data_IF_209283479940
#
_entry.id   IF_209283479940
#
_cell.length_a   1.000
_cell.length_b   1.000
_cell.length_c   1.000
_cell.angle_alpha   90.00
_cell.angle_beta   90.00
_cell.angle_gamma   90.00
#
_symmetry.space_group_name_H-M   'P 1'
#
loop_
_entity.id
_entity.type
_entity.pdbx_description
1 polymer ?
#
# COMPACT_ATOMS: atom_id res chain seq x y z
N UNK A 1 -23.57 0.58 19.33
CA UNK A 1 -22.00 1.21 18.99
C UNK A 1 -21.35 0.21 18.04
N UNK A 2 -20.86 0.71 17.19
CA UNK A 2 -19.78 -0.19 16.42
C UNK A 2 -18.40 0.43 16.96
N UNK A 3 -17.98 -0.91 16.91
CA UNK A 3 -16.20 -0.76 17.59
C UNK A 3 -15.39 -0.29 15.89
N UNK A 4 -14.45 0.61 16.46
CA UNK A 4 -13.48 1.03 15.73
C UNK A 4 -12.98 -0.37 14.76
N UNK A 5 -12.37 -0.13 13.62
CA UNK A 5 -11.03 -0.66 12.81
C UNK A 5 -9.86 -0.28 13.63
N UNK A 6 -9.68 -1.91 14.03
CA UNK A 6 -8.24 -1.73 14.67
C UNK A 6 -7.24 -2.02 13.63
N UNK A 7 -6.35 -0.69 12.84
CA UNK A 7 -5.65 -1.31 11.83
C UNK A 7 -4.02 -0.93 12.33
N UNK A 8 -3.48 -2.28 12.88
CA UNK A 8 -2.22 -2.15 12.54
C UNK A 8 -1.10 -1.59 11.33
N UNK A 9 -0.23 -0.66 11.43
CA UNK A 9 0.37 -0.07 11.08
C UNK A 9 2.10 -0.52 11.18
N UNK A 10 2.66 -1.18 9.74
CA UNK A 10 4.11 -1.48 9.75
C UNK A 10 4.92 -0.34 9.37
N UNK A 11 5.62 0.56 9.91
CA UNK A 11 6.02 1.77 9.76
C UNK A 11 7.87 1.69 9.14
N UNK A 12 8.07 1.45 7.93
CA UNK A 12 9.21 1.08 7.64
C UNK A 12 10.29 2.69 7.84
N UNK A 13 10.32 3.34 8.91
CA UNK A 13 11.45 4.15 8.79
C UNK A 13 11.14 5.25 8.34
N UNK A 14 9.78 5.74 7.73
CA UNK A 14 9.53 7.14 7.00
C UNK A 14 8.70 8.03 7.76
N UNK A 15 9.48 9.50 6.91
CA UNK A 15 8.45 10.48 7.68
C UNK A 15 6.47 10.66 7.41
N UNK A 16 6.46 10.20 5.85
CA UNK A 16 5.24 10.61 5.93
C UNK A 16 4.31 9.33 6.34
N UNK A 17 5.01 8.40 7.32
CA UNK A 17 3.94 7.04 8.08
C UNK A 17 2.52 7.76 8.27
N UNK A 18 3.88 9.32 9.47
CA UNK A 18 2.32 9.68 10.19
C UNK A 18 0.82 10.01 9.31
N UNK A 19 1.21 10.72 8.74
CA UNK A 19 -0.18 11.28 7.82
C UNK A 19 -0.96 10.17 7.46
N UNK A 20 -0.22 9.37 6.86
CA UNK A 20 -1.10 7.98 6.66
C UNK A 20 -1.90 7.94 7.82
N UNK A 21 -1.44 7.93 9.00
CA UNK A 21 -2.14 7.51 10.06
C UNK A 21 -3.03 8.59 10.60
N UNK A 22 -2.56 9.71 10.37
CA UNK A 22 -3.74 10.70 10.93
C UNK A 22 -4.61 10.60 9.84
N UNK A 23 -4.51 10.41 8.61
CA UNK A 23 -5.92 9.95 7.54
C UNK A 23 -6.75 9.20 8.01
N UNK A 24 -6.29 7.97 8.09
CA UNK A 24 -6.91 6.80 8.40
C UNK A 24 -7.70 7.28 10.38
N UNK A 25 -6.78 8.24 11.10
CA UNK A 25 -7.78 8.51 11.93
C UNK A 25 -8.62 9.47 12.07
N UNK A 26 -8.81 10.26 10.91
CA UNK A 26 -9.74 11.40 10.59
C UNK A 26 -11.36 9.93 9.91
N UNK A 27 -10.60 9.66 9.40
CA UNK A 27 -11.29 8.17 8.87
C UNK A 27 -12.22 7.20 9.83
N UNK A 28 -11.92 7.58 11.14
CA UNK A 28 -12.71 7.09 12.39
C UNK A 28 -11.95 5.36 12.65
N UNK A 29 -10.55 5.71 12.40
CA UNK A 29 -9.70 3.81 12.61
C UNK A 29 -9.04 4.19 13.80
N UNK A 30 -8.88 3.06 14.40
CA UNK A 30 -8.01 3.17 15.48
C UNK A 30 -6.25 2.71 15.48
N UNK A 31 -5.79 3.28 15.25
CA UNK A 31 -4.30 2.79 14.28
C UNK A 31 -3.36 2.75 15.83
N UNK A 32 -2.29 1.65 15.18
CA UNK A 32 -1.01 1.22 16.38
C UNK A 32 -0.13 1.31 15.31
N UNK A 33 1.13 1.64 15.64
CA UNK A 33 1.98 1.98 14.95
C UNK A 33 3.31 1.13 15.46
N UNK A 34 4.03 0.18 14.63
CA UNK A 34 5.10 -0.44 14.82
C UNK A 34 6.14 -0.36 14.05
N UNK A 35 7.35 -0.21 14.47
CA UNK A 35 8.21 -0.01 13.11
C UNK A 35 8.48 -1.44 12.59
N UNK A 36 9.44 -1.67 11.78
CA UNK A 36 9.31 -2.87 10.90
C UNK A 36 10.77 -3.81 11.18
N UNK A 37 11.50 -3.73 12.38
CA UNK A 37 11.89 -4.42 13.42
C UNK A 37 12.22 -4.17 14.86
N UNK A 38 11.01 -3.77 15.10
CA UNK A 38 9.90 -3.59 16.81
C UNK A 38 9.12 -4.36 16.89
N UNK A 39 8.47 -5.41 16.05
CA UNK A 39 7.24 -6.18 16.00
C UNK A 39 8.09 -7.53 16.13
N UNK A 40 7.53 -8.87 16.25
CA UNK A 40 7.47 -10.02 15.84
C UNK A 40 6.09 -10.00 14.88
N UNK A 41 5.76 -11.27 14.26
CA UNK A 41 4.49 -11.97 13.25
C UNK A 41 3.28 -12.06 14.69
N UNK A 42 4.12 -13.03 15.14
CA UNK A 42 3.52 -13.87 16.71
C UNK A 42 2.77 -12.41 17.07
N UNK A 43 3.75 -11.40 17.39
CA UNK A 43 2.85 -10.09 18.07
C UNK A 43 1.61 -9.77 17.77
N UNK A 44 2.30 -9.62 16.58
CA UNK A 44 1.25 -8.77 15.55
C UNK A 44 -0.20 -9.43 15.36
N UNK A 45 0.11 -11.10 15.50
CA UNK A 45 -1.94 -12.15 15.68
C UNK A 45 -1.58 -12.36 16.92
N UNK A 46 -1.01 -11.73 17.89
CA UNK A 46 -1.69 -11.45 19.27
C UNK A 46 -2.66 -10.53 19.60
N UNK A 47 -2.26 -9.43 18.79
CA UNK A 47 -2.62 -7.88 18.62
C UNK A 47 -4.37 -8.30 17.87
N UNK A 48 -4.18 -8.90 16.88
CA UNK A 48 -5.66 -9.35 16.27
C UNK A 48 -6.32 -7.97 15.68
N UNK A 49 -5.54 -7.63 14.65
CA UNK A 49 -6.00 -6.07 13.71
C UNK A 49 -7.03 -6.55 12.95
N UNK A 50 -7.24 -5.48 12.67
CA UNK A 50 -8.73 -5.71 11.97
C UNK A 50 -7.79 -5.94 10.23
N UNK A 51 -6.97 -4.78 10.31
CA UNK A 51 -6.65 -4.54 8.89
C UNK A 51 -5.13 -3.79 9.43
N UNK A 52 -4.09 -4.71 8.04
CA UNK A 52 -2.89 -4.14 8.21
C UNK A 52 -2.21 -3.52 7.20
N UNK A 53 -1.27 -2.51 7.04
CA UNK A 53 -0.72 -1.32 6.06
C UNK A 53 0.73 -1.35 6.54
N UNK A 54 0.81 -1.67 5.54
CA UNK A 54 2.58 -1.83 4.97
C UNK A 54 3.26 0.05 4.83
N UNK A 55 4.26 0.58 5.49
CA UNK A 55 3.84 1.70 5.17
C UNK A 55 5.12 2.28 3.69
N UNK A 56 5.32 3.08 3.76
CA UNK A 56 6.44 4.23 2.48
C UNK A 56 7.73 3.79 3.27
N UNK A 57 8.80 3.83 2.95
CA UNK A 57 10.22 3.58 3.59
C UNK A 57 11.56 3.93 2.39
N UNK A 58 12.57 3.90 2.60
CA UNK A 58 13.67 4.20 2.13
C UNK A 58 14.09 2.71 1.59
N UNK A 59 15.12 2.84 0.64
CA UNK A 59 15.54 1.22 -0.12
C UNK A 59 14.96 0.28 -0.74
N UNK A 60 14.79 -0.68 -0.66
CA UNK A 60 14.06 -1.81 -1.38
C UNK A 60 13.26 -2.79 -0.41
N UNK A 61 12.45 -3.20 -0.71
CA UNK A 61 11.54 -4.28 0.41
C UNK A 61 12.66 -5.29 1.37
N UNK A 62 13.78 -5.82 0.20
CA UNK A 62 15.02 -6.59 0.92
C UNK A 62 15.13 -5.99 2.03
N UNK A 63 15.43 -4.04 2.19
CA UNK A 63 15.61 -3.77 3.89
C UNK A 63 14.99 -3.32 4.86
N UNK A 64 13.43 -3.86 4.43
CA UNK A 64 12.45 -3.25 5.19
C UNK A 64 11.80 -4.43 6.23
N UNK A 65 12.67 -4.75 6.53
CA UNK A 65 12.28 -5.94 7.90
C UNK A 65 11.34 -7.43 7.71
N UNK A 66 10.53 -6.89 8.78
CA UNK A 66 9.36 -8.26 8.46
C UNK A 66 8.29 -8.07 7.22
N UNK A 67 8.53 -6.70 6.63
CA UNK A 67 6.93 -6.14 5.99
C UNK A 67 7.07 -7.71 5.00
N UNK A 68 7.73 -7.96 4.11
CA UNK A 68 7.59 -8.85 2.94
C UNK A 68 6.94 -10.11 3.67
N UNK A 69 8.09 -10.56 4.87
CA UNK A 69 7.60 -12.03 5.51
C UNK A 69 5.94 -11.51 5.98
N UNK A 70 5.24 -10.04 6.63
CA UNK A 70 4.27 -10.53 7.08
C UNK A 70 3.37 -10.06 6.14
N UNK A 71 3.48 -9.75 5.12
CA UNK A 71 2.60 -10.11 4.08
C UNK A 71 2.31 -11.28 3.91
N UNK A 72 3.19 -12.16 3.40
CA UNK A 72 2.95 -13.76 3.12
C UNK A 72 2.18 -14.08 4.22
N UNK A 73 2.72 -13.98 5.61
CA UNK A 73 2.01 -14.85 6.84
C UNK A 73 0.50 -14.21 6.93
N UNK A 74 0.06 -13.22 6.49
CA UNK A 74 -1.46 -12.79 6.50
C UNK A 74 -2.42 -12.76 5.40
N UNK A 75 -1.52 -13.15 4.26
CA UNK A 75 -2.19 -13.15 3.07
C UNK A 75 -3.03 -14.32 3.28
N UNK A 76 -4.90 -14.04 2.63
CA UNK A 76 -5.86 -14.74 2.87
C UNK A 76 -6.33 -14.69 4.78
N UNK A 77 -5.74 -13.89 4.99
CA UNK A 77 -6.51 -13.75 6.91
C UNK A 77 -6.79 -12.42 7.07
N UNK A 78 -6.15 -11.71 6.67
CA UNK A 78 -6.75 -10.52 6.99
C UNK A 78 -6.59 -9.11 5.77
N UNK A 79 -7.35 -7.88 5.54
CA UNK A 79 -7.19 -6.91 4.47
C UNK A 79 -5.91 -6.18 4.87
N UNK A 80 -4.98 -6.43 3.39
CA UNK A 80 -3.63 -5.20 3.51
C UNK A 80 -3.32 -4.48 2.60
N UNK A 81 -2.88 -3.09 2.98
CA UNK A 81 -2.85 -2.26 2.03
C UNK A 81 -1.54 -1.90 1.84
N UNK A 82 -0.11 -2.00 1.03
CA UNK A 82 1.09 -1.16 0.45
C UNK A 82 0.82 -0.12 0.05
N UNK A 83 1.77 0.67 0.56
CA UNK A 83 2.46 2.12 0.37
C UNK A 83 3.06 2.34 0.30
N UNK A 84 3.96 2.92 -1.54
CA UNK A 84 4.85 2.68 -1.77
C UNK A 84 6.03 1.73 -1.99
N UNK A 85 6.98 1.73 -0.51
CA UNK A 85 7.55 0.53 -0.65
C UNK A 85 6.84 -0.81 0.08
N UNK A 86 5.69 -0.57 0.99
CA UNK A 86 4.33 -1.76 0.91
C UNK A 86 4.16 -2.25 0.06
N UNK A 87 3.95 -1.18 -1.22
CA UNK A 87 3.13 -1.62 -2.42
C UNK A 87 4.68 -2.30 -3.17
N UNK A 88 5.62 -2.31 -3.28
CA UNK A 88 6.96 -3.08 -3.96
C UNK A 88 6.68 -4.39 -3.04
N UNK A 89 6.76 -4.34 -1.44
CA UNK A 89 6.72 -5.34 -1.09
C UNK A 89 5.59 -6.48 -1.01
N UNK A 90 4.50 -6.16 -1.48
CA UNK A 90 3.35 -6.60 -1.87
C UNK A 90 4.16 -7.72 -3.82
N UNK A 91 4.39 -6.98 -4.44
CA UNK A 91 4.93 -7.29 -5.34
C UNK A 91 6.02 -8.43 -5.18
N UNK A 92 7.53 -8.24 -4.30
CA UNK A 92 8.11 -8.88 -3.96
C UNK A 92 7.74 -10.38 -3.10
N UNK A 93 6.13 -10.07 -2.52
CA UNK A 93 5.95 -11.29 -1.58
C UNK A 93 5.43 -12.41 -2.41
N UNK A 94 4.72 -11.64 -3.77
CA UNK A 94 4.24 -12.95 -4.45
C UNK A 94 5.54 -13.23 -5.57
N UNK A 95 6.62 -13.12 -5.48
CA UNK A 95 7.29 -13.21 -6.70
C UNK A 95 7.67 -12.44 -7.92
N UNK A 96 7.34 -11.02 -7.84
CA UNK A 96 7.64 -10.09 -8.73
C UNK A 96 9.03 -9.79 -8.13
N UNK A 97 10.13 -9.61 -9.51
CA UNK A 97 11.22 -8.46 -8.85
C UNK A 97 10.50 -6.57 -9.04
N UNK A 98 11.39 -6.18 -8.12
CA UNK A 98 11.41 -4.78 -8.02
C UNK A 98 12.79 -4.27 -8.72
N UNK A 99 12.52 -3.34 -9.47
CA UNK A 99 13.63 -2.92 -10.55
C UNK A 99 13.52 -0.77 -10.65
N UNK A 100 14.37 -0.63 -11.14
CA UNK A 100 14.84 1.32 -11.15
C UNK A 100 13.10 1.04 -11.91
N UNK A 101 12.91 2.80 -11.15
CA UNK A 101 11.42 3.06 -12.11
C UNK A 101 11.87 3.72 -13.45
N UNK A 102 11.18 3.83 -14.66
CA UNK A 102 11.64 4.39 -15.81
C UNK A 102 11.75 5.89 -15.72
N UNK A 103 11.17 6.92 -14.50
CA UNK A 103 11.62 7.85 -14.34
C UNK A 103 11.80 7.90 -12.96
N UNK A 104 13.20 8.62 -12.22
CA UNK A 104 13.30 8.97 -10.56
C UNK A 104 12.06 9.76 -10.38
N UNK A 105 11.45 9.72 -9.39
CA UNK A 105 10.05 10.39 -8.81
C UNK A 105 10.78 11.03 -7.44
N UNK A 106 10.88 11.95 -7.43
CA UNK A 106 10.73 12.92 -6.16
C UNK A 106 9.93 14.22 -5.79
N UNK A 107 8.45 13.73 -5.41
CA UNK A 107 7.49 15.14 -4.78
C UNK A 107 7.27 15.12 -6.37
N UNK A 108 7.31 14.53 -7.35
CA UNK A 108 6.72 14.98 -8.69
C UNK A 108 5.46 14.40 -8.73
N UNK A 109 4.12 15.21 -9.44
CA UNK A 109 2.76 14.50 -9.66
C UNK A 109 3.17 13.51 -11.17
N UNK A 110 2.00 13.18 -10.98
CA UNK A 110 1.83 12.33 -12.84
C UNK A 110 0.08 11.81 -12.75
N UNK A 111 -0.29 11.86 -13.78
CA UNK A 111 -1.43 11.23 -13.39
C UNK A 111 -1.76 9.63 -13.86
N UNK A 112 -2.61 9.14 -13.30
CA UNK A 112 -2.55 7.68 -13.49
C UNK A 112 -3.47 7.26 -14.09
N UNK A 113 -4.53 6.14 -14.76
CA UNK A 113 -5.54 5.33 -15.06
C UNK A 113 -5.37 4.67 -14.40
N UNK A 114 -6.83 3.97 -13.86
CA UNK A 114 -7.00 2.87 -13.28
C UNK A 114 -8.10 2.13 -13.53
N UNK A 115 -8.52 1.01 -12.48
CA UNK A 115 -9.47 -0.11 -13.46
C UNK A 115 -10.53 0.08 -12.31
N UNK A 116 -10.57 1.25 -11.57
CA UNK A 116 -11.70 1.86 -10.56
C UNK A 116 -12.38 0.46 -9.90
N UNK A 117 -11.21 -0.32 -9.71
CA UNK A 117 -10.92 -1.37 -8.42
C UNK A 117 -10.27 -1.75 -7.69
N UNK A 118 -11.09 -1.80 -6.46
CA UNK A 118 -10.97 -1.84 -5.00
C UNK A 118 -10.25 -0.53 -4.28
N UNK A 119 -9.27 0.26 -3.87
CA UNK A 119 -9.06 1.40 -3.33
C UNK A 119 -9.82 2.69 -4.65
N UNK A 120 -9.95 2.09 -5.86
CA UNK A 120 -9.91 3.14 -6.90
C UNK A 120 -11.45 2.82 -7.53
N UNK A 121 -12.25 2.21 -6.30
CA UNK A 121 -13.65 2.16 -6.77
C UNK A 121 -14.74 3.38 -6.22
N UNK A 122 -15.31 3.93 -7.11
CA UNK A 122 -15.76 4.86 -7.35
C UNK A 122 -15.22 6.70 -7.43
N UNK A 123 -13.97 5.97 -7.77
CA UNK A 123 -13.38 7.72 -7.99
C UNK A 123 -13.14 7.16 -9.51
N UNK A 124 -12.59 8.58 -10.31
CA UNK A 124 -12.61 9.06 -11.34
C UNK A 124 -11.36 7.90 -12.38
N UNK A 125 -11.54 7.55 -13.67
CA UNK A 125 -10.71 6.24 -14.31
C UNK A 125 -9.56 7.23 -14.23
N UNK A 126 -9.15 8.58 -14.59
CA UNK A 126 -7.88 9.05 -14.12
C UNK A 126 -7.54 10.11 -13.25
N UNK A 127 -6.36 10.37 -12.20
CA UNK A 127 -6.61 11.81 -11.96
C UNK A 127 -4.95 11.66 -11.02
N UNK A 128 -4.48 12.83 -11.08
CA UNK A 128 -3.11 13.67 -10.25
C UNK A 128 -2.84 12.59 -9.23
N UNK A 129 -1.66 12.15 -8.93
CA UNK A 129 -1.10 11.66 -7.59
C UNK A 129 0.43 12.27 -7.38
N UNK A 130 0.87 12.13 -5.97
CA UNK A 130 2.45 12.31 -5.73
C UNK A 130 3.30 11.21 -5.89
N UNK A 131 4.16 11.22 -6.57
CA UNK A 131 5.25 9.73 -6.43
C UNK A 131 6.00 10.77 -5.76
N UNK A 132 6.95 9.51 -4.88
CA UNK A 132 8.04 9.74 -4.01
C UNK A 132 8.94 8.15 -4.58
N UNK A 133 9.51 7.98 -5.51
CA UNK A 133 10.02 6.74 -5.78
C UNK A 133 10.83 6.60 -6.91
N UNK A 134 12.39 5.47 -6.51
CA UNK A 134 13.14 5.16 -7.46
C UNK A 134 13.75 4.05 -7.60
N UNK A 135 12.25 3.24 -7.42
CA UNK A 135 11.83 1.55 -7.75
C UNK A 135 10.03 1.35 -7.89
N UNK A 136 10.24 0.19 -8.70
CA UNK A 136 8.71 -0.02 -9.39
C UNK A 136 8.63 -1.51 -9.20
N UNK A 137 7.28 -2.21 -9.37
CA UNK A 137 6.92 -3.25 -9.56
C UNK A 137 7.39 -3.71 -11.17
N UNK A 138 8.52 -4.48 -10.97
CA UNK A 138 8.52 -4.37 -12.90
C UNK A 138 7.12 -5.30 -13.34
N UNK A 139 6.86 -4.85 -14.39
CA UNK A 139 5.52 -5.34 -15.78
C UNK A 139 5.75 -6.54 -16.29
N UNK A 140 6.83 -6.93 -16.53
CA UNK A 140 7.40 -7.83 -17.64
C UNK A 140 7.52 -9.32 -16.18
N UNK A 141 7.47 -8.80 -14.92
CA UNK A 141 7.61 -9.98 -13.96
C UNK A 141 6.42 -10.16 -12.76
N UNK A 142 5.73 -9.05 -13.08
CA UNK A 142 4.71 -8.80 -12.05
C UNK A 142 3.95 -9.87 -12.20
N UNK A 143 3.45 -10.82 -10.69
CA UNK A 143 2.88 -12.28 -10.57
C UNK A 143 1.07 -12.61 -10.98
N UNK A 144 1.40 -13.76 -11.92
CA UNK A 144 -0.58 -13.76 -12.09
C UNK A 144 -1.47 -13.29 -11.41
N UNK A 145 -1.31 -13.94 -9.72
CA UNK A 145 -2.03 -13.43 -8.94
C UNK A 145 -2.31 -11.73 -8.61
N UNK A 146 -1.43 -11.45 -9.24
CA UNK A 146 -1.52 -9.82 -9.00
C UNK A 146 -2.59 -9.45 -10.37
N UNK A 147 -3.51 -8.33 -10.51
CA UNK A 147 -3.85 -7.69 -11.10
C UNK A 147 -3.32 -5.97 -11.47
N UNK A 148 -2.69 -5.77 -11.96
CA UNK A 148 -2.66 -3.72 -12.05
C UNK A 148 -3.82 -3.27 -12.35
N UNK A 149 -3.99 -2.24 -11.37
CA UNK A 149 -5.26 -1.93 -11.48
C UNK A 149 -5.27 0.01 -11.48
N UNK A 150 -3.58 0.13 -11.53
CA UNK A 150 -3.24 1.95 -11.61
C UNK A 150 -1.94 1.83 -12.75
N UNK A 151 -1.70 3.05 -13.44
CA UNK A 151 -0.76 3.06 -14.51
C UNK A 151 0.04 4.30 -14.84
N UNK A 152 0.96 4.88 -15.48
CA UNK A 152 1.61 5.65 -15.86
C UNK A 152 1.11 5.54 -17.80
N UNK A 153 1.01 6.76 -18.40
CA UNK A 153 1.03 6.77 -19.53
C UNK A 153 2.15 5.88 -20.28
N UNK A 154 3.44 5.80 -20.00
CA UNK A 154 4.31 4.99 -19.69
C UNK A 154 4.15 3.68 -19.58
N UNK A 155 3.31 3.26 -18.96
CA UNK A 155 3.21 1.82 -18.51
C UNK A 155 4.24 1.59 -17.38
N UNK A 156 4.28 2.70 -16.20
CA UNK A 156 4.79 2.02 -14.71
C UNK A 156 3.86 1.78 -13.93
N UNK A 157 3.42 0.55 -13.39
CA UNK A 157 2.84 0.37 -12.45
C UNK A 157 2.57 1.09 -11.12
N UNK A 158 1.69 1.88 -11.51
CA UNK A 158 0.75 2.41 -9.75
C UNK A 158 0.05 2.01 -8.91
N UNK A 159 -0.34 0.58 -9.18
CA UNK A 159 -1.09 -0.08 -8.28
C UNK A 159 -1.39 -1.34 -8.50
N UNK A 160 -1.51 -2.28 -7.80
CA UNK A 160 -2.08 -3.88 -8.14
C UNK A 160 -2.60 -3.87 -6.68
N UNK A 161 -4.00 -5.00 -7.16
CA UNK A 161 -4.61 -6.23 -6.06
C UNK A 161 -4.15 -7.14 -6.26
N UNK A 162 -4.48 -8.34 -5.11
CA UNK A 162 -4.61 -9.56 -5.81
C UNK A 162 -5.98 -9.80 -5.86
N UNK A 163 -6.08 -10.60 -7.41
CA UNK A 163 -7.12 -11.52 -7.90
C UNK A 163 -8.29 -12.14 -6.98
N UNK A 164 -7.95 -12.78 -5.55
CA UNK A 164 -8.83 -13.02 -5.08
C UNK A 164 -8.78 -12.97 -3.68
N UNK A 165 -7.24 -12.63 -2.88
CA UNK A 165 -7.25 -12.12 -1.41
C UNK A 165 -7.40 -10.51 -1.20
N UNK A 166 -7.82 -10.08 -0.50
CA UNK A 166 -8.35 -9.07 0.00
C UNK A 166 -6.74 -8.02 0.46
N UNK A 167 -5.81 -8.39 -0.78
CA UNK A 167 -4.56 -7.52 -0.47
C UNK A 167 -4.22 -6.33 -1.96
N UNK A 168 -3.97 -5.13 -1.76
CA UNK A 168 -3.79 -4.24 -2.79
C UNK A 168 -2.44 -3.07 -2.24
N UNK A 169 -1.85 -2.16 -3.19
CA UNK A 169 -1.05 -1.43 -2.98
C UNK A 169 -1.15 -0.25 -4.21
N UNK A 170 -0.49 0.83 -3.69
CA UNK A 170 -0.48 1.88 -4.40
C UNK A 170 0.91 2.41 -4.11
N UNK A 171 1.93 2.56 -5.50
CA UNK A 171 2.89 3.01 -5.75
C UNK A 171 2.95 4.44 -4.44
N UNK A 172 2.27 5.26 -5.03
CA UNK A 172 2.08 7.25 -4.98
C UNK A 172 1.62 7.34 -3.17
N UNK A 173 1.58 8.40 -2.93
CA UNK A 173 1.56 8.78 -1.70
C UNK A 173 -0.16 9.17 -1.61
N UNK A 174 -1.17 8.31 -1.05
CA UNK A 174 -2.52 8.87 -0.62
C UNK A 174 -2.46 9.80 0.08
N UNK A 175 -1.76 10.01 1.18
CA UNK A 175 -1.09 11.20 1.89
C UNK A 175 -1.30 12.23 1.83
N UNK A 176 -0.55 12.56 0.71
CA UNK A 176 0.02 14.17 0.13
C UNK A 176 -1.11 14.51 -0.10
N UNK A 177 -0.92 16.14 -0.13
CA UNK A 177 -1.89 17.20 -0.56
C UNK A 177 -2.12 17.10 -1.98
N UNK A 178 -0.90 16.61 -2.75
CA UNK A 178 -0.86 16.78 -4.06
C UNK A 178 -1.47 15.39 -4.56
N UNK A 179 -1.94 14.42 -3.95
CA UNK A 179 -2.55 13.55 -4.15
C UNK A 179 -3.71 13.32 -4.23
N UNK A 180 -4.97 13.94 -5.46
CA UNK A 180 -6.33 13.71 -5.72
C UNK A 180 -6.89 12.75 -4.77
N UNK A 181 -8.04 12.33 -4.17
CA UNK A 181 -8.88 11.33 -3.36
C UNK A 181 -7.98 10.54 -2.74
N UNK A 182 -6.97 11.30 -2.25
CA UNK A 182 -6.53 10.16 -0.97
C UNK A 182 -7.65 9.66 -0.04
N UNK A 183 -8.09 10.10 0.90
CA UNK A 183 -9.07 9.98 1.93
C UNK A 183 -10.16 9.03 1.49
N UNK A 184 -10.71 8.94 -0.29
CA UNK A 184 -11.79 8.31 -0.48
C UNK A 184 -10.87 6.81 -0.84
N UNK A 185 -9.81 6.79 -1.42
CA UNK A 185 -9.07 5.65 -1.69
C UNK A 185 -8.59 4.78 -0.24
N UNK A 186 -8.13 5.45 0.82
CA UNK A 186 -8.10 4.78 2.31
C UNK A 186 -9.38 4.71 2.67
N UNK A 187 -10.37 5.25 2.75
CA UNK A 187 -11.57 4.91 3.39
C UNK A 187 -12.57 3.43 2.18
N UNK A 188 -12.00 3.72 0.95
CA UNK A 188 -12.30 2.43 0.65
C UNK A 188 -11.34 1.11 0.99
N UNK A 189 -10.44 0.97 1.53
CA UNK A 189 -9.56 0.36 2.31
C UNK A 189 -10.15 -0.38 2.70
N UNK A 190 -10.51 0.87 4.09
CA UNK A 190 -11.30 0.74 5.61
C UNK A 190 -12.42 -0.14 5.28
N UNK A 191 -13.08 -0.25 3.93
CA UNK A 191 -14.74 -0.71 4.01
C UNK A 191 -14.37 -2.24 3.03
N UNK A 192 -13.29 -2.54 2.71
CA UNK A 192 -13.07 -3.61 2.11
C UNK A 192 -13.20 -4.55 3.41
N UNK A 193 -14.21 -6.08 2.84
CA UNK A 193 -14.47 -6.83 2.99
C UNK A 193 -13.06 -8.31 3.63
N UNK A 194 -13.28 -9.22 4.42
CA UNK A 194 -11.90 -9.97 4.45
C UNK A 194 -12.33 -11.16 3.66
#
# INVERSE_FOLDING_TARGET
MTSKIKLLMIDNYDSFTYNIVQYFGELGADVEVFRNDEITIEQIAAKKPDRLVVSPGPCSPNEAGISVAVIQHFAGKLPILGVCLGHQAIGAAFGGNIVRAQQLMHGKTSVISTTQRGVFAGLPKQFTVNRYHSLAIERSSCPDVLEVTAWTDEGEIMGVRHKTLPIQGVQFHPESILTEHGHAMLKNFLNQQA
#
